data_IF_871472598134
#
_entry.id   IF_871472598134
#
_cell.length_a   1.000
_cell.length_b   1.000
_cell.length_c   1.000
_cell.angle_alpha   90.00
_cell.angle_beta   90.00
_cell.angle_gamma   90.00
#
_symmetry.space_group_name_H-M   'P 1'
#
loop_
_entity.id
_entity.type
_entity.pdbx_description
1 polymer ?
#
# COMPACT_ATOMS: atom_id res chain seq x y z
N UNK A 1 3.51 13.96 0.35
CA UNK A 1 3.44 13.06 -1.10
C UNK A 1 5.16 13.01 -1.16
N UNK A 2 5.61 11.16 -1.47
CA UNK A 2 6.31 10.72 -2.13
C UNK A 2 6.35 11.15 -3.13
N UNK A 3 6.97 11.94 -4.04
CA UNK A 3 6.72 12.06 -5.02
C UNK A 3 7.79 11.35 -5.97
N UNK A 4 8.84 10.88 -5.56
CA UNK A 4 9.34 9.97 -6.43
C UNK A 4 8.97 8.48 -6.65
N UNK A 5 8.40 7.92 -5.69
CA UNK A 5 7.11 6.75 -5.54
C UNK A 5 6.05 7.02 -6.38
N UNK A 6 6.01 7.84 -7.03
CA UNK A 6 4.62 8.63 -7.72
C UNK A 6 4.98 8.62 -8.96
N UNK A 7 6.61 9.05 -9.37
CA UNK A 7 6.91 8.81 -10.81
C UNK A 7 7.12 7.44 -11.08
N UNK A 8 7.92 6.75 -10.34
CA UNK A 8 7.63 5.36 -10.81
C UNK A 8 6.46 4.71 -11.32
N UNK A 9 5.71 4.92 -10.42
CA UNK A 9 4.40 4.68 -10.92
C UNK A 9 3.66 4.72 -12.12
N UNK A 10 3.97 6.37 -12.32
CA UNK A 10 3.56 7.15 -13.33
C UNK A 10 4.13 6.84 -15.06
N UNK A 11 5.41 6.15 -14.52
CA UNK A 11 6.23 5.38 -15.39
C UNK A 11 5.50 4.50 -16.35
N UNK A 12 4.58 3.44 -15.66
CA UNK A 12 4.29 2.07 -15.83
C UNK A 12 3.09 2.52 -17.66
N UNK A 13 2.49 1.60 -18.31
CA UNK A 13 2.19 1.72 -19.33
C UNK A 13 0.94 2.47 -19.46
N UNK A 14 0.36 2.16 -17.91
CA UNK A 14 -0.58 2.17 -17.35
C UNK A 14 -1.26 3.87 -17.42
N UNK A 15 -0.22 4.65 -17.00
CA UNK A 15 0.08 6.00 -16.92
C UNK A 15 0.57 6.81 -17.53
N UNK A 16 1.61 6.51 -18.69
CA UNK A 16 2.17 7.08 -19.44
C UNK A 16 1.88 8.15 -20.65
N UNK A 17 0.86 7.94 -20.93
CA UNK A 17 -0.19 8.59 -21.83
C UNK A 17 -1.07 9.51 -21.24
N UNK A 18 -1.34 9.44 -20.63
CA UNK A 18 -3.02 9.97 -19.39
C UNK A 18 -1.90 11.55 -19.33
N UNK A 19 -3.12 12.27 -19.59
CA UNK A 19 -3.13 13.71 -19.00
C UNK A 19 -2.81 13.92 -17.10
N UNK A 20 -2.44 14.45 -16.75
CA UNK A 20 -1.89 14.78 -15.28
C UNK A 20 -3.29 14.69 -15.07
N UNK A 21 -4.55 15.04 -15.28
CA UNK A 21 -6.21 15.03 -14.64
C UNK A 21 -6.77 13.48 -14.32
N UNK A 22 -6.40 13.06 -15.67
CA UNK A 22 -6.48 11.21 -16.11
C UNK A 22 -5.70 10.46 -14.79
N UNK A 23 -4.57 10.43 -15.00
CA UNK A 23 -3.74 10.33 -14.37
C UNK A 23 -3.92 9.88 -12.36
N UNK A 24 -4.44 11.30 -11.98
CA UNK A 24 -4.92 12.03 -10.89
C UNK A 24 -6.29 11.17 -10.69
N UNK A 25 -7.29 11.35 -11.83
CA UNK A 25 -8.62 10.70 -11.39
C UNK A 25 -8.39 8.74 -11.22
N UNK A 26 -7.41 8.09 -11.70
CA UNK A 26 -7.24 6.87 -12.48
C UNK A 26 -6.63 6.04 -10.83
N UNK A 27 -5.45 6.69 -10.48
CA UNK A 27 -4.64 6.65 -9.20
C UNK A 27 -5.36 7.03 -8.22
N UNK A 28 -6.25 7.74 -7.86
CA UNK A 28 -7.27 7.89 -6.59
C UNK A 28 -8.58 7.15 -6.92
N UNK A 29 -8.90 5.91 -7.79
CA UNK A 29 -10.25 5.49 -8.30
C UNK A 29 -10.12 4.50 -7.58
N UNK A 30 -10.97 3.87 -6.41
CA UNK A 30 -10.88 2.94 -5.12
C UNK A 30 -11.68 1.43 -5.83
N UNK A 31 -10.39 1.55 -6.65
CA UNK A 31 -10.11 -0.15 -7.69
C UNK A 31 -9.82 -1.39 -6.97
N UNK A 32 -8.88 -1.49 -6.04
CA UNK A 32 -7.93 -2.14 -5.25
C UNK A 32 -8.72 -3.01 -4.03
N UNK A 33 -9.34 -3.91 -4.06
CA UNK A 33 -9.88 -4.45 -2.46
C UNK A 33 -8.83 -5.23 -1.63
N UNK A 34 -9.34 -4.63 -0.57
CA UNK A 34 -8.25 -5.24 0.51
C UNK A 34 -8.97 -5.96 1.91
N UNK A 35 -8.81 -6.75 2.48
CA UNK A 35 -9.44 -6.76 3.79
C UNK A 35 -9.07 -6.08 4.80
N UNK A 36 -9.93 -5.13 5.17
CA UNK A 36 -9.38 -3.63 6.68
C UNK A 36 -9.82 -5.03 7.86
N UNK A 37 -8.81 -4.03 8.72
CA UNK A 37 -9.62 -4.77 10.02
C UNK A 37 -10.69 -3.91 10.53
N UNK A 38 -11.74 -4.57 11.26
CA UNK A 38 -12.79 -4.45 11.20
C UNK A 38 -13.02 -4.16 12.84
N UNK A 39 -13.29 -2.79 13.13
CA UNK A 39 -14.06 -2.69 14.77
C UNK A 39 -14.98 -3.64 14.99
N UNK A 40 -14.34 -4.19 16.57
CA UNK A 40 -15.10 -5.61 16.73
C UNK A 40 -16.60 -4.96 17.18
N UNK A 41 -16.81 -3.63 17.89
CA UNK A 41 -18.58 -3.39 17.51
C UNK A 41 -19.35 -3.26 16.57
N UNK A 42 -18.41 -3.19 15.54
CA UNK A 42 -19.34 -3.60 14.26
C UNK A 42 -19.49 -4.47 13.57
N UNK A 43 -18.26 -5.63 14.21
CA UNK A 43 -18.28 -6.99 13.94
C UNK A 43 -19.62 -7.71 14.56
N UNK A 44 -19.69 -7.30 16.05
CA UNK A 44 -20.48 -7.82 16.81
C UNK A 44 -21.78 -7.35 16.38
N UNK A 45 -22.59 -6.14 15.80
CA UNK A 45 -23.36 -5.47 15.25
C UNK A 45 -23.80 -6.32 13.97
N UNK A 46 -22.87 -6.64 13.29
CA UNK A 46 -22.95 -7.37 12.28
C UNK A 46 -23.38 -8.87 12.40
N UNK A 47 -23.06 -9.41 13.30
CA UNK A 47 -23.68 -10.58 13.46
C UNK A 47 -24.64 -10.56 14.19
N UNK A 48 -25.03 -10.23 14.91
CA UNK A 48 -26.07 -9.65 15.19
C UNK A 48 -27.27 -9.79 14.22
N UNK A 49 -26.95 -8.58 13.61
CA UNK A 49 -28.03 -8.23 12.64
C UNK A 49 -28.14 -9.02 11.43
N UNK A 50 -26.95 -10.02 10.79
CA UNK A 50 -27.54 -11.30 10.21
C UNK A 50 -27.88 -12.34 10.73
N UNK A 51 -27.74 -12.61 12.73
CA UNK A 51 -28.57 -13.69 13.16
C UNK A 51 -27.53 -14.81 13.24
N UNK A 52 -26.15 -14.90 12.58
CA UNK A 52 -24.97 -15.24 13.09
C UNK A 52 -24.69 -15.43 14.39
N UNK A 53 -24.92 -14.53 15.13
CA UNK A 53 -24.68 -14.50 16.07
C UNK A 53 -25.52 -15.35 17.27
N UNK A 54 -26.82 -15.65 16.86
CA UNK A 54 -27.58 -15.93 17.49
C UNK A 54 -27.14 -18.06 17.33
N UNK A 55 -26.83 -18.10 16.21
CA UNK A 55 -26.41 -19.26 15.55
C UNK A 55 -25.45 -20.28 16.28
N UNK A 56 -24.10 -19.26 16.53
CA UNK A 56 -23.26 -19.52 17.76
C UNK A 56 -23.60 -19.48 18.90
N UNK A 57 -24.31 -18.93 19.52
CA UNK A 57 -25.04 -18.86 21.27
C UNK A 57 -25.68 -20.00 21.14
N UNK A 58 -26.78 -20.74 19.96
CA UNK A 58 -27.05 -22.09 20.15
C UNK A 58 -26.02 -23.16 20.28
N UNK A 59 -24.68 -23.06 19.67
CA UNK A 59 -24.35 -24.31 19.15
C UNK A 59 -22.73 -24.09 20.28
N UNK A 60 -22.70 -23.17 20.90
CA UNK A 60 -21.28 -23.00 21.86
C UNK A 60 -21.50 -24.62 23.14
N UNK A 61 -22.71 -24.30 23.78
CA UNK A 61 -23.13 -24.71 24.90
C UNK A 61 -24.03 -26.82 24.56
N UNK A 62 -23.99 -26.67 23.65
CA UNK A 62 -24.75 -27.83 23.44
C UNK A 62 -24.78 -29.02 22.24
N UNK A 63 -23.49 -28.57 21.13
CA UNK A 63 -23.04 -28.95 20.01
C UNK A 63 -22.76 -30.51 20.56
N UNK A 64 -23.01 -31.61 19.57
CA UNK A 64 -22.46 -32.70 19.99
C UNK A 64 -21.15 -32.97 19.59
N UNK A 65 -20.51 -32.44 18.93
CA UNK A 65 -18.96 -31.90 18.50
C UNK A 65 -18.16 -31.13 19.93
N UNK A 66 -17.20 -31.12 20.49
CA UNK A 66 -16.54 -30.36 21.35
C UNK A 66 -15.88 -29.58 20.61
N UNK A 67 -15.08 -29.77 19.58
CA UNK A 67 -14.42 -28.75 19.20
C UNK A 67 -15.23 -28.15 18.16
N UNK A 68 -16.61 -28.44 17.89
CA UNK A 68 -17.49 -26.99 17.09
C UNK A 68 -17.95 -26.21 18.24
N UNK A 69 -17.59 -26.42 19.80
CA UNK A 69 -18.37 -25.60 20.81
C UNK A 69 -17.22 -24.78 21.16
N UNK A 70 -16.18 -25.32 21.16
CA UNK A 70 -14.57 -24.75 20.92
C UNK A 70 -14.65 -23.72 20.02
N UNK A 71 -14.80 -23.45 18.99
CA UNK A 71 -14.92 -23.22 17.87
C UNK A 71 -15.73 -21.97 17.36
N UNK A 72 -16.89 -21.65 18.23
CA UNK A 72 -17.91 -21.28 18.29
C UNK A 72 -17.53 -20.54 19.44
N UNK A 73 -17.51 -20.45 20.65
CA UNK A 73 -17.48 -19.57 22.11
C UNK A 73 -16.07 -19.04 21.37
N UNK A 74 -14.97 -19.40 20.68
CA UNK A 74 -13.85 -18.94 20.16
C UNK A 74 -14.00 -17.65 19.16
N UNK A 75 -15.23 -17.76 18.94
CA UNK A 75 -15.91 -16.49 17.38
C UNK A 75 -16.68 -15.84 18.44
N UNK A 76 -17.64 -16.31 19.31
CA UNK A 76 -18.34 -15.38 20.27
C UNK A 76 -16.80 -14.62 21.22
N UNK A 77 -16.57 -15.24 21.43
CA UNK A 77 -14.82 -14.08 22.57
C UNK A 77 -14.45 -13.30 21.59
N UNK A 78 -14.37 -13.86 20.52
CA UNK A 78 -13.70 -12.64 19.27
C UNK A 78 -14.54 -11.23 18.83
N UNK A 79 -15.88 -11.77 19.26
CA UNK A 79 -17.18 -10.35 18.64
C UNK A 79 -17.21 -9.62 20.31
N UNK A 80 -16.65 -10.10 20.94
CA UNK A 80 -16.68 -9.39 22.42
C UNK A 80 -15.69 -8.80 23.04
N UNK A 81 -14.53 -8.86 22.31
CA UNK A 81 -13.05 -9.25 23.19
C UNK A 81 -12.77 -7.76 23.33
N UNK A 82 -12.23 -7.05 23.83
CA UNK A 82 -11.50 -5.86 24.61
C UNK A 82 -11.15 -5.12 23.42
N UNK A 83 -10.28 -6.12 22.26
CA UNK A 83 -9.52 -5.81 21.41
C UNK A 83 -9.54 -4.80 20.35
N UNK A 84 -10.26 -3.47 20.12
CA UNK A 84 -10.44 -2.64 19.20
C UNK A 84 -11.03 -2.94 17.89
N UNK A 85 -10.20 -4.13 17.15
CA UNK A 85 -10.48 -4.20 15.90
C UNK A 85 -9.89 -6.03 16.06
N UNK A 86 -10.38 -6.30 14.81
CA UNK A 86 -10.32 -7.77 14.53
C UNK A 86 -10.22 -7.64 12.71
N UNK A 87 -8.77 -8.44 12.98
CA UNK A 87 -8.49 -8.64 11.41
C UNK A 87 -8.86 -10.19 10.86
N UNK A 88 -10.24 -10.16 10.06
CA UNK A 88 -10.48 -11.45 9.62
C UNK A 88 -9.79 -12.24 8.51
N UNK A 89 -8.55 -12.05 8.16
CA UNK A 89 -7.74 -12.73 7.30
C UNK A 89 -6.63 -13.06 8.06
N UNK A 90 -6.57 -12.74 9.44
CA UNK A 90 -5.89 -13.91 10.74
C UNK A 90 -6.26 -15.24 10.74
N UNK A 91 -4.79 -16.25 10.61
CA UNK A 91 -5.19 -17.42 10.03
C UNK A 91 -5.61 -18.14 10.86
N UNK A 92 -6.08 -17.84 12.64
CA UNK A 92 -6.81 -18.13 13.48
C UNK A 92 -8.84 -18.16 12.78
N UNK A 93 -8.85 -16.89 12.50
CA UNK A 93 -10.06 -16.46 12.31
C UNK A 93 -10.42 -17.64 10.67
N UNK A 94 -10.00 -17.41 9.58
CA UNK A 94 -9.71 -18.12 8.30
C UNK A 94 -9.89 -19.79 8.52
N UNK A 95 -9.22 -20.38 9.77
CA UNK A 95 -9.46 -21.62 10.13
C UNK A 95 -10.96 -22.17 10.84
N UNK A 96 -11.38 -20.86 11.54
CA UNK A 96 -12.89 -20.79 12.15
C UNK A 96 -13.93 -20.94 11.73
N UNK A 97 -13.96 -20.01 9.99
CA UNK A 97 -14.95 -20.45 9.44
C UNK A 97 -15.26 -21.37 8.66
N UNK A 98 -13.95 -22.39 8.22
CA UNK A 98 -14.79 -23.72 7.53
C UNK A 98 -15.13 -24.73 8.96
N UNK A 99 -14.67 -24.53 9.73
CA UNK A 99 -15.20 -25.64 11.27
C UNK A 99 -16.49 -24.87 11.14
N UNK A 100 -17.14 -23.71 11.52
CA UNK A 100 -18.33 -23.63 11.49
C UNK A 100 -19.35 -24.29 10.74
N UNK A 101 -18.81 -24.33 9.18
CA UNK A 101 -19.56 -24.70 8.19
C UNK A 101 -19.35 -26.05 7.83
N UNK A 102 -18.42 -26.77 8.11
CA UNK A 102 -18.30 -28.15 8.42
C UNK A 102 -19.12 -28.85 10.00
N UNK A 103 -19.76 -28.03 10.92
CA UNK A 103 -19.89 -28.29 11.76
C UNK A 103 -21.52 -28.02 11.32
N UNK A 104 -21.83 -27.59 10.12
CA UNK A 104 -23.32 -26.85 10.22
C UNK A 104 -23.47 -25.72 10.85
N UNK A 105 -23.45 -25.16 11.53
CA UNK A 105 -23.20 -24.20 12.50
C UNK A 105 -23.67 -22.87 11.58
N UNK A 106 -23.11 -22.59 10.36
CA UNK A 106 -22.91 -21.49 9.44
C UNK A 106 -23.25 -22.28 7.76
N UNK A 107 -23.58 -21.74 6.80
CA UNK A 107 -23.38 -22.24 5.61
C UNK A 107 -22.52 -21.26 5.20
N UNK A 108 -21.96 -21.88 3.92
CA UNK A 108 -20.48 -21.35 3.36
C UNK A 108 -20.78 -19.60 2.89
N UNK A 109 -22.08 -19.25 2.32
CA UNK A 109 -23.28 -18.00 2.11
C UNK A 109 -22.54 -16.92 3.13
N UNK A 110 -22.41 -17.91 4.52
CA UNK A 110 -22.65 -16.86 5.93
C UNK A 110 -21.45 -16.65 6.09
N UNK A 111 -20.80 -17.81 5.68
CA UNK A 111 -18.90 -17.50 6.15
C UNK A 111 -18.41 -16.30 4.38
N UNK A 112 -19.16 -16.58 3.79
CA UNK A 112 -18.85 -15.89 2.31
C UNK A 112 -19.19 -14.16 2.64
N UNK A 113 -20.18 -13.94 3.80
CA UNK A 113 -20.89 -13.10 3.88
C UNK A 113 -19.65 -12.17 5.03
N UNK A 114 -19.63 -12.66 5.55
CA UNK A 114 -18.59 -12.72 6.96
C UNK A 114 -17.17 -11.58 6.32
N UNK A 115 -16.50 -12.50 5.44
CA UNK A 115 -15.44 -12.15 4.86
C UNK A 115 -15.56 -11.22 3.91
N UNK A 116 -16.62 -11.07 3.15
CA UNK A 116 -17.18 -9.44 2.02
C UNK A 116 -17.21 -8.43 3.00
N UNK A 117 -17.57 -8.51 4.59
CA UNK A 117 -18.13 -7.52 5.43
C UNK A 117 -16.49 -6.80 5.78
N UNK A 118 -15.45 -7.23 5.83
CA UNK A 118 -14.54 -6.58 5.70
C UNK A 118 -13.33 -6.26 4.68
N UNK A 119 -14.29 -6.29 3.77
CA UNK A 119 -13.76 -6.14 2.04
C UNK A 119 -14.24 -4.84 2.15
N UNK A 120 -13.10 -3.92 1.97
CA UNK A 120 -12.95 -2.27 1.51
C UNK A 120 -12.30 -2.30 0.22
N UNK A 121 -12.34 -0.86 -0.60
CA UNK A 121 -11.61 -0.61 -1.78
C UNK A 121 -10.76 0.44 -1.53
N UNK A 122 -9.33 0.44 -1.73
CA UNK A 122 -8.83 1.88 -1.36
C UNK A 122 -8.38 1.97 -2.83
N UNK A 123 -7.56 3.23 -3.30
CA UNK A 123 -7.26 4.10 -4.66
C UNK A 123 -5.46 3.01 -4.31
N UNK A 124 -4.90 2.97 -5.42
CA UNK A 124 -3.52 3.15 -5.89
C UNK A 124 -2.99 4.27 -5.13
N UNK A 125 -3.32 5.32 -5.18
CA UNK A 125 -2.45 6.36 -4.51
C UNK A 125 -3.16 6.16 -3.02
N UNK A 126 -3.46 5.70 -2.28
CA UNK A 126 -3.47 5.50 -0.99
C UNK A 126 -2.77 4.57 -0.77
N UNK A 127 -2.82 3.29 -1.83
CA UNK A 127 -1.82 1.95 -1.46
C UNK A 127 -0.52 2.48 -1.60
N UNK A 128 0.20 3.06 -2.05
CA UNK A 128 1.58 3.97 -2.55
C UNK A 128 2.00 4.82 -1.76
N UNK A 129 0.68 5.81 -1.51
CA UNK A 129 1.57 7.62 -0.74
C UNK A 129 0.56 7.60 0.45
N UNK A 130 -0.47 7.17 1.12
CA UNK A 130 -1.15 7.10 2.05
C UNK A 130 -2.18 8.19 1.99
N UNK A 131 -1.97 8.70 0.60
CA UNK A 131 -2.75 9.81 0.49
C UNK A 131 -3.28 10.57 -0.95
N UNK A 132 -4.19 11.06 -1.44
CA UNK A 132 -4.62 11.12 -2.79
C UNK A 132 -3.95 11.71 -3.53
N UNK A 133 -3.58 11.84 -4.77
CA UNK A 133 -2.51 12.31 -5.61
C UNK A 133 -3.55 13.59 -6.07
N UNK A 134 -2.83 14.82 -6.58
CA UNK A 134 -3.59 15.78 -7.10
C UNK A 134 -2.70 15.83 -8.94
N UNK A 135 -3.33 17.19 -9.45
CA UNK A 135 -2.53 17.16 -10.95
C UNK A 135 -1.87 17.57 -10.64
N UNK A 136 -1.41 18.79 -9.34
CA UNK A 136 -0.25 19.52 -9.58
C UNK A 136 0.96 18.30 -8.99
N UNK A 137 0.81 17.48 -8.13
CA UNK A 137 1.93 15.93 -7.91
C UNK A 137 2.03 15.33 -8.92
N UNK A 138 1.31 15.23 -10.02
CA UNK A 138 1.66 13.95 -10.98
C UNK A 138 2.26 15.44 -12.20
N UNK A 139 2.07 16.80 -12.35
CA UNK A 139 2.73 17.34 -12.99
C UNK A 139 4.20 17.65 -12.06
N UNK A 140 4.50 17.58 -10.82
CA UNK A 140 6.05 18.09 -10.09
C UNK A 140 6.54 16.46 -10.50
N UNK A 141 5.62 15.28 -10.21
CA UNK A 141 6.54 14.29 -10.26
C UNK A 141 7.11 13.86 -11.94
N UNK A 142 6.56 14.62 -13.09
CA UNK A 142 6.86 14.88 -14.53
C UNK A 142 8.17 15.06 -14.26
N UNK A 143 7.90 16.73 -14.27
CA UNK A 143 9.25 17.41 -14.04
C UNK A 143 10.52 17.02 -13.38
N UNK A 144 10.41 16.09 -12.22
CA UNK A 144 11.35 15.23 -11.58
C UNK A 144 12.77 14.96 -12.67
N UNK A 145 12.15 14.87 -13.94
CA UNK A 145 13.54 14.03 -14.83
C UNK A 145 14.36 15.03 -15.18
N UNK A 146 12.98 16.19 -15.72
CA UNK A 146 13.77 17.16 -16.01
C UNK A 146 14.67 18.10 -15.40
N UNK A 147 14.26 17.92 -14.18
CA UNK A 147 15.47 18.91 -12.82
C UNK A 147 16.53 18.06 -13.18
N UNK A 148 16.42 16.46 -12.65
CA UNK A 148 17.51 15.62 -12.51
C UNK A 148 18.70 15.82 -13.31
N UNK A 149 17.82 16.22 -15.09
CA UNK A 149 18.96 15.68 -16.12
C UNK A 149 19.59 17.85 -16.40
N UNK A 150 18.75 18.52 -16.04
CA UNK A 150 19.35 19.69 -15.47
C UNK A 150 20.24 20.30 -14.40
N UNK A 151 20.44 19.15 -13.43
CA UNK A 151 21.31 19.00 -12.32
C UNK A 151 22.79 18.52 -12.92
N UNK A 152 22.14 17.09 -13.50
CA UNK A 152 23.76 16.60 -13.91
C UNK A 152 24.09 17.79 -15.13
N UNK A 153 23.31 18.12 -16.17
CA UNK A 153 24.42 19.52 -17.02
C UNK A 153 25.10 20.43 -16.30
N UNK A 154 24.40 20.92 -15.42
CA UNK A 154 25.32 21.62 -14.39
C UNK A 154 26.41 21.48 -14.02
N UNK A 155 26.17 20.51 -13.05
CA UNK A 155 27.48 19.55 -12.77
C UNK A 155 28.37 19.52 -13.70
N UNK A 156 28.38 18.97 -14.71
CA UNK A 156 28.97 18.53 -15.98
C UNK A 156 29.71 19.33 -16.30
N UNK A 157 29.44 20.61 -16.32
CA UNK A 157 29.60 22.22 -16.79
C UNK A 157 30.50 22.84 -15.70
N UNK A 158 30.16 22.58 -14.51
CA UNK A 158 30.59 23.03 -13.37
C UNK A 158 32.07 22.94 -12.99
N UNK A 159 32.28 21.06 -13.84
CA UNK A 159 33.60 20.40 -13.98
C UNK A 159 34.62 20.62 -14.11
N UNK A 160 33.96 21.31 -15.94
CA UNK A 160 34.33 21.09 -17.04
C UNK A 160 35.30 23.19 -16.64
N UNK A 161 34.37 23.92 -15.91
CA UNK A 161 35.07 25.48 -15.49
C UNK A 161 36.29 25.15 -14.58
N UNK A 162 35.93 24.41 -13.12
CA UNK A 162 37.08 24.30 -12.56
C UNK A 162 38.22 23.40 -13.31
N UNK A 163 38.01 22.49 -14.08
CA UNK A 163 39.39 22.57 -14.60
C UNK A 163 39.86 23.54 -15.51
N UNK A 164 39.31 24.25 -16.59
CA UNK A 164 39.90 24.97 -17.17
C UNK A 164 40.40 26.21 -16.64
N UNK A 165 40.16 26.73 -15.17
CA UNK A 165 40.45 27.01 -13.99
C UNK A 165 41.83 27.00 -13.25
N UNK A 166 41.52 25.80 -13.21
CA UNK A 166 42.80 25.65 -12.75
C UNK A 166 44.11 25.27 -14.05
N UNK A 167 43.92 24.76 -14.71
CA UNK A 167 44.65 24.62 -16.34
C UNK A 167 45.22 26.25 -16.52
N UNK A 168 44.23 27.16 -16.41
CA UNK A 168 44.42 28.70 -16.48
C UNK A 168 45.78 29.42 -15.83
N UNK A 169 45.45 28.66 -14.08
CA UNK A 169 46.47 28.99 -13.03
C UNK A 169 47.66 28.28 -13.38
N UNK A 170 47.78 27.14 -13.83
CA UNK A 170 49.13 26.76 -13.88
C UNK A 170 49.87 26.97 -14.99
N UNK A 171 49.26 27.70 -15.96
CA UNK A 171 49.63 28.40 -17.40
C UNK A 171 50.27 29.71 -16.29
N UNK A 172 49.45 30.53 -15.90
CA UNK A 172 49.73 31.82 -15.02
C UNK A 172 51.04 31.67 -14.24
N UNK A 173 51.51 30.16 -13.61
CA UNK A 173 52.71 29.40 -12.88
C UNK A 173 53.48 29.48 -13.77
N UNK A 174 53.38 29.14 -15.10
CA UNK A 174 54.55 28.90 -16.12
C UNK A 174 54.18 27.38 -16.48
N UNK A 175 53.65 27.07 -15.78
CA UNK A 175 53.42 25.24 -15.74
C UNK A 175 52.75 25.10 -16.99
N UNK A 176 53.04 24.75 -17.81
CA UNK A 176 52.48 23.63 -19.37
C UNK A 176 51.76 22.76 -18.21
N UNK A 177 50.42 22.80 -18.62
CA UNK A 177 49.56 22.10 -18.13
C UNK A 177 49.22 20.68 -18.88
N UNK A 178 49.22 20.85 -20.14
CA UNK A 178 49.78 19.97 -21.12
C UNK A 178 50.45 18.77 -21.54
N UNK A 179 51.72 19.12 -21.11
CA UNK A 179 53.14 18.57 -20.80
C UNK A 179 52.89 18.10 -19.64
N UNK A 180 52.35 16.67 -20.29
CA UNK A 180 52.31 15.60 -18.81
C UNK A 180 53.66 14.79 -18.62
N UNK A 181 54.81 15.82 -18.38
CA UNK A 181 56.13 15.64 -17.58
C UNK A 181 57.19 14.92 -18.87
N UNK A 182 56.74 14.36 -19.95
CA UNK A 182 57.78 13.37 -20.83
C UNK A 182 58.22 14.41 -21.19
N UNK A 183 60.09 14.09 -20.60
CA UNK A 183 60.67 14.37 -21.22
C UNK A 183 61.06 15.22 -21.44
N UNK A 184 62.57 16.19 -20.73
CA UNK A 184 64.19 16.34 -20.76
C UNK A 184 64.23 17.66 -22.25
#
# INVERSE_FOLDING_TARGET
MNIALLKTELDTPQYANLSPTDAAQQLNAPTIEYFAEVPTAELTNFLMNSGLYAKLLAVYRDHPVLQIRVVAEGALALSQSQIPVVNLQNATIQQTLPALVAGGVWTQAEADSMLNFAKRTKSRAQQLLGEPVTEADINAARLLDKAQSEIETLESLRAQVSQLEYRQAQFRQGIDPDNNGEGA
#
